data_IF_738977846940
#
_entry.id   IF_738977846940
#
_cell.length_a   1.000
_cell.length_b   1.000
_cell.length_c   1.000
_cell.angle_alpha   90.00
_cell.angle_beta   90.00
_cell.angle_gamma   90.00
#
_symmetry.space_group_name_H-M   'P 1'
#
loop_
_entity.id
_entity.type
_entity.pdbx_description
1 polymer ?
#
# COMPACT_ATOMS: atom_id res chain seq x y z
N UNK A 1 15.33 7.58 -0.71
CA UNK A 1 14.15 8.40 -0.79
C UNK A 1 13.05 8.00 0.34
N UNK A 2 12.32 9.47 1.00
CA UNK A 2 11.38 9.54 1.71
C UNK A 2 9.97 8.98 1.30
N UNK A 3 9.57 8.04 1.96
CA UNK A 3 8.29 7.74 1.85
C UNK A 3 7.13 8.67 1.11
N UNK A 4 7.49 9.86 1.68
CA UNK A 4 6.54 11.47 1.60
C UNK A 4 6.81 11.48 0.33
N UNK A 5 7.88 11.38 -0.85
CA UNK A 5 8.15 11.73 -1.89
C UNK A 5 7.39 11.06 -3.07
N UNK A 6 7.23 9.94 -2.77
CA UNK A 6 6.36 8.64 -3.73
C UNK A 6 5.07 9.18 -3.70
N UNK A 7 4.72 10.06 -4.59
CA UNK A 7 3.57 10.78 -5.13
C UNK A 7 2.75 8.95 -4.83
N UNK A 8 1.87 8.74 -3.71
CA UNK A 8 1.09 7.39 -3.73
C UNK A 8 -0.21 7.96 -4.16
N UNK A 9 -0.48 7.97 -5.67
CA UNK A 9 -1.47 8.04 -6.43
C UNK A 9 -2.31 6.83 -6.56
N UNK A 10 -3.59 6.88 -6.93
CA UNK A 10 -4.62 5.56 -6.74
C UNK A 10 -3.95 4.95 -7.70
N UNK A 11 -3.14 4.69 -8.16
CA UNK A 11 -2.53 3.70 -9.37
C UNK A 11 -1.60 2.68 -8.20
N UNK A 12 -0.69 3.74 -7.71
CA UNK A 12 0.74 3.25 -6.82
C UNK A 12 0.43 2.35 -5.23
N UNK A 13 -1.24 2.78 -4.87
CA UNK A 13 -2.05 2.03 -3.83
C UNK A 13 -2.50 0.49 -4.41
N UNK A 14 -3.03 0.53 -5.64
CA UNK A 14 -3.27 -0.22 -6.31
C UNK A 14 -2.17 -1.37 -6.20
N UNK A 15 -1.12 -1.12 -6.61
CA UNK A 15 0.72 -2.29 -6.87
C UNK A 15 0.81 -2.20 -5.63
N UNK A 16 0.27 -1.39 -4.70
CA UNK A 16 0.82 -1.85 -2.90
C UNK A 16 -0.08 -2.59 -2.71
N UNK A 17 -1.42 -2.60 -3.10
CA UNK A 17 -2.38 -3.71 -2.52
C UNK A 17 -2.23 -5.36 -3.36
N UNK A 18 -2.03 -5.08 -4.13
CA UNK A 18 -1.39 -6.27 -5.16
C UNK A 18 -0.31 -7.26 -4.48
N UNK A 19 1.02 -6.22 -4.32
CA UNK A 19 2.03 -6.92 -3.58
C UNK A 19 1.52 -7.29 -1.92
N UNK A 20 0.70 -6.98 -1.52
CA UNK A 20 0.44 -6.91 0.07
C UNK A 20 -0.56 -7.99 0.28
N UNK A 21 -1.16 -8.26 -0.93
CA UNK A 21 -1.74 -9.86 -1.56
C UNK A 21 -1.09 -10.84 -0.78
N UNK A 22 -0.07 -10.67 -1.99
CA UNK A 22 1.06 -11.82 -2.18
C UNK A 22 1.94 -12.57 -0.68
N UNK A 23 1.82 -11.03 0.21
CA UNK A 23 3.09 -11.05 1.54
C UNK A 23 2.15 -11.23 2.56
N UNK A 24 0.94 -10.66 2.88
CA UNK A 24 -0.20 -10.51 4.20
C UNK A 24 -1.26 -10.99 3.93
N UNK A 25 -1.63 -12.14 2.38
CA UNK A 25 -2.88 -12.20 2.30
C UNK A 25 -3.92 -10.75 1.68
N UNK A 26 -4.87 -11.46 1.31
CA UNK A 26 -6.16 -10.51 0.27
C UNK A 26 -7.07 -10.09 1.66
N UNK A 27 -7.05 -10.75 2.86
CA UNK A 27 -7.76 -10.44 4.01
C UNK A 27 -7.53 -9.17 5.03
N UNK A 28 -6.14 -9.64 4.66
CA UNK A 28 -5.27 -8.54 5.99
C UNK A 28 -6.22 -7.00 5.86
N UNK A 29 -5.88 -5.90 6.77
CA UNK A 29 -6.38 -4.59 6.98
C UNK A 29 -5.56 -4.19 6.01
N UNK A 30 -4.30 -4.24 5.83
CA UNK A 30 -3.58 -3.01 5.00
C UNK A 30 -3.71 -3.00 3.65
N UNK A 31 -4.44 -4.75 3.55
CA UNK A 31 -4.36 -4.77 1.99
C UNK A 31 -5.86 -4.50 1.44
N UNK A 32 -6.53 -4.26 2.66
CA UNK A 32 -7.93 -4.08 1.78
C UNK A 32 -7.89 -2.43 1.80
N UNK A 33 -7.75 -1.52 2.97
CA UNK A 33 -6.97 -0.60 3.26
C UNK A 33 -6.36 0.56 1.75
N UNK A 34 -5.05 -0.17 0.89
CA UNK A 34 -5.00 0.05 0.14
C UNK A 34 -5.41 -0.03 -1.53
N UNK A 35 -6.13 -1.24 -1.42
CA UNK A 35 -6.90 -1.53 -2.19
C UNK A 35 -8.34 -0.41 -2.37
N UNK A 36 -8.95 -0.03 -1.27
CA UNK A 36 -9.96 0.77 -1.31
C UNK A 36 -9.49 1.96 -1.80
N UNK A 37 -8.07 2.61 -0.96
CA UNK A 37 -7.74 3.72 -1.63
C UNK A 37 -7.07 3.81 -2.63
N UNK A 38 -6.66 2.97 -3.88
CA UNK A 38 -6.93 2.69 -4.88
C UNK A 38 -8.05 3.22 -6.33
N UNK A 39 -9.32 2.32 -5.31
CA UNK A 39 -10.62 2.32 -5.81
C UNK A 39 -11.50 3.80 -5.86
N UNK A 40 -11.63 4.22 -4.84
CA UNK A 40 -11.92 5.31 -3.88
C UNK A 40 -11.19 7.13 -4.48
N UNK A 41 -9.74 6.62 -4.45
CA UNK A 41 -9.32 7.98 -4.65
C UNK A 41 -9.34 8.57 -3.61
N UNK A 42 -9.71 8.83 -2.57
CA UNK A 42 -10.60 9.57 -1.67
C UNK A 42 -8.90 10.12 -0.64
N UNK A 43 -8.97 10.96 -0.38
CA UNK A 43 -7.71 11.75 0.06
C UNK A 43 -7.69 10.95 1.80
N UNK A 44 -9.10 10.67 1.91
CA UNK A 44 -9.44 9.80 3.55
C UNK A 44 -9.04 8.35 3.40
N UNK A 45 -8.67 7.58 2.16
CA UNK A 45 -9.15 6.23 2.73
C UNK A 45 -7.50 6.17 1.86
N UNK A 46 -6.65 7.29 1.14
CA UNK A 46 -5.10 7.23 0.99
C UNK A 46 -4.72 7.23 2.74
N UNK A 47 -5.06 8.59 3.24
CA UNK A 47 -4.37 8.78 4.50
C UNK A 47 -4.99 7.47 5.68
N UNK A 48 -6.43 6.29 5.65
CA UNK A 48 -6.24 5.56 5.84
C UNK A 48 -4.86 4.23 5.84
N UNK A 49 -5.36 3.94 4.81
CA UNK A 49 -4.37 2.74 3.63
C UNK A 49 -2.89 3.35 3.88
N UNK A 50 -2.32 4.71 4.17
CA UNK A 50 -0.62 5.10 4.64
C UNK A 50 -0.67 4.56 5.97
N UNK A 51 -1.89 4.62 7.20
CA UNK A 51 -1.56 4.61 8.39
C UNK A 51 -1.39 3.04 8.55
N UNK A 52 -2.19 2.57 8.35
CA UNK A 52 -2.11 0.65 7.97
C UNK A 52 -1.05 -0.07 7.15
N UNK A 53 -0.60 1.13 6.30
CA UNK A 53 0.93 0.26 5.63
C UNK A 53 1.83 0.55 6.79
N UNK A 54 2.06 1.46 7.35
CA UNK A 54 3.56 1.92 8.21
C UNK A 54 2.66 1.17 10.05
N UNK A 55 1.76 0.43 10.00
CA UNK A 55 1.59 -0.29 11.31
C UNK A 55 2.46 -2.00 10.73
N UNK A 56 2.68 -1.97 9.06
CA UNK A 56 2.93 -3.40 9.16
C UNK A 56 4.55 -3.34 9.50
N UNK A 57 4.89 -4.69 9.83
CA UNK A 57 6.49 -4.74 10.41
C UNK A 57 7.11 -3.96 9.19
N UNK A 58 8.41 -3.95 9.43
CA UNK A 58 9.45 -3.09 8.20
C UNK A 58 9.30 -4.20 7.23
N UNK A 59 10.06 -5.15 7.54
CA UNK A 59 9.90 -6.59 6.28
C UNK A 59 8.78 -6.27 5.26
N UNK A 60 7.60 -6.53 5.57
CA UNK A 60 6.41 -6.31 4.87
C UNK A 60 6.23 -5.62 3.96
N UNK A 61 6.98 -4.51 4.55
CA UNK A 61 6.71 -2.63 4.12
C UNK A 61 7.77 -2.53 2.71
N UNK A 62 9.36 -3.38 2.76
CA UNK A 62 10.23 -3.47 2.30
C UNK A 62 9.95 -4.23 1.26
N UNK A 63 9.26 -5.48 1.58
CA UNK A 63 9.01 -6.74 0.54
C UNK A 63 7.74 -5.71 -0.57
N UNK A 64 7.01 -5.28 0.22
CA UNK A 64 5.84 -4.64 -0.47
C UNK A 64 6.46 -3.36 -1.88
N UNK A 65 7.31 -2.32 -1.59
CA UNK A 65 7.98 -1.36 -2.04
C UNK A 65 8.84 -2.23 -3.28
N UNK A 66 9.60 -3.42 -2.77
CA UNK A 66 10.59 -3.83 -3.63
C UNK A 66 9.90 -4.62 -4.84
N UNK A 67 8.46 -5.27 -4.46
CA UNK A 67 7.99 -5.52 -5.68
C UNK A 67 7.42 -4.75 -6.49
N UNK A 68 6.85 -3.29 -6.19
CA UNK A 68 6.49 -2.25 -6.85
C UNK A 68 7.41 -1.22 -7.41
N UNK A 69 8.54 -1.76 -7.28
CA UNK A 69 9.69 -0.69 -8.06
C UNK A 69 10.43 -2.00 -8.93
N UNK A 70 10.30 -3.09 -9.36
CA UNK A 70 10.21 -4.31 -10.26
C UNK A 70 9.36 -3.86 -11.52
N UNK A 71 8.58 -3.31 -11.40
CA UNK A 71 7.09 -2.83 -12.30
C UNK A 71 7.08 -1.39 -13.19
#
# INVERSE_FOLDING_TARGET
MSMDDIKIDPAMMGRLARALIFICGADHAATKALKLASESGAERDIKAARAQFLKLKSSDRSAALTMVKDE
#
